data_IF_155951124883
#
_entry.id   IF_155951124883
#
_cell.length_a   1.000
_cell.length_b   1.000
_cell.length_c   1.000
_cell.angle_alpha   90.00
_cell.angle_beta   90.00
_cell.angle_gamma   90.00
#
_symmetry.space_group_name_H-M   'P 1'
#
loop_
_entity.id
_entity.type
_entity.pdbx_description
1 polymer ?
#
# COMPACT_ATOMS: atom_id res chain seq x y z
N UNK A 1 -1.66 -10.78 -14.07
CA UNK A 1 -3.15 -10.24 -12.66
C UNK A 1 -3.62 -9.55 -14.32
N UNK A 2 -4.88 -9.74 -14.61
CA UNK A 2 -5.92 -8.90 -15.01
C UNK A 2 -5.99 -8.10 -14.57
N UNK A 3 -5.87 -6.23 -15.21
CA UNK A 3 -5.94 -5.25 -14.81
C UNK A 3 -7.17 -5.24 -13.86
N UNK A 4 -7.04 -4.50 -12.76
CA UNK A 4 -8.35 -4.49 -12.05
C UNK A 4 -9.16 -3.14 -12.77
N UNK A 5 -9.92 -3.49 -13.80
CA UNK A 5 -10.83 -2.48 -14.85
C UNK A 5 -11.82 -1.58 -13.66
N UNK A 6 -11.95 -2.10 -12.76
CA UNK A 6 -12.80 -0.85 -11.88
C UNK A 6 -12.34 -1.22 -10.64
N UNK A 7 -11.66 0.17 -9.77
CA UNK A 7 -11.24 0.54 -8.69
C UNK A 7 -12.51 0.95 -8.00
N UNK A 8 -13.59 1.26 -8.54
CA UNK A 8 -14.81 1.83 -8.17
C UNK A 8 -15.46 0.69 -7.61
N UNK A 9 -15.43 -0.65 -7.66
CA UNK A 9 -15.81 -1.51 -6.60
C UNK A 9 -15.34 -2.54 -5.86
N UNK A 10 -14.36 -1.81 -5.36
CA UNK A 10 -13.88 -2.93 -4.31
C UNK A 10 -14.56 -2.66 -3.31
N UNK A 11 -14.74 -4.00 -2.56
CA UNK A 11 -15.80 -4.25 -1.57
C UNK A 11 -14.86 -3.36 -0.19
N UNK A 12 -14.98 -2.78 0.50
CA UNK A 12 -14.58 -2.51 1.99
C UNK A 12 -15.58 -3.11 2.59
N UNK A 13 -15.21 -4.08 3.63
CA UNK A 13 -15.76 -4.47 4.97
C UNK A 13 -15.42 -4.17 6.18
N UNK A 14 -15.98 -2.54 6.88
CA UNK A 14 -15.44 -2.68 8.21
C UNK A 14 -15.80 -3.52 9.46
N UNK A 15 -14.83 -4.01 9.88
CA UNK A 15 -14.85 -5.83 10.72
C UNK A 15 -14.89 -5.10 12.24
N UNK A 16 -14.24 -3.81 12.42
CA UNK A 16 -14.25 -3.42 13.77
C UNK A 16 -13.91 -1.93 13.87
N UNK A 17 -14.20 -1.20 14.95
CA UNK A 17 -13.71 0.08 15.22
C UNK A 17 -13.44 0.09 16.42
N UNK A 18 -12.32 0.35 16.89
CA UNK A 18 -11.98 0.68 17.95
C UNK A 18 -11.60 2.51 18.76
N UNK A 19 -12.06 3.19 18.93
CA UNK A 19 -11.71 4.84 19.44
C UNK A 19 -11.88 4.81 21.22
N UNK A 20 -10.46 5.41 21.23
CA UNK A 20 -9.88 5.77 22.45
C UNK A 20 -9.47 7.14 22.72
N UNK A 21 -9.15 7.89 24.01
CA UNK A 21 -9.69 9.16 23.97
C UNK A 21 -8.28 9.80 23.10
N UNK A 22 -7.34 9.00 22.66
CA UNK A 22 -5.46 9.58 22.36
C UNK A 22 -5.44 9.15 20.55
N UNK A 23 -6.36 8.07 20.14
CA UNK A 23 -6.45 7.14 18.93
C UNK A 23 -7.62 6.72 18.53
N UNK A 24 -8.11 6.44 17.11
CA UNK A 24 -9.06 5.34 16.64
C UNK A 24 -8.49 4.51 15.95
N UNK A 25 -8.65 3.23 15.99
CA UNK A 25 -8.56 2.23 14.71
C UNK A 25 -9.43 1.84 14.32
N UNK A 26 -9.29 1.20 13.04
CA UNK A 26 -10.19 0.38 12.52
C UNK A 26 -9.49 -1.02 11.32
N UNK A 27 -10.32 -1.76 11.95
CA UNK A 27 -9.92 -3.19 11.03
C UNK A 27 -11.09 -3.06 9.71
N UNK A 28 -10.43 -3.50 8.76
CA UNK A 28 -11.03 -3.44 7.62
C UNK A 28 -10.21 -4.98 6.65
N UNK A 29 -11.59 -5.52 6.10
CA UNK A 29 -10.93 -6.17 4.72
C UNK A 29 -10.97 -5.70 3.20
N UNK A 30 -10.38 -5.46 2.71
CA UNK A 30 -10.38 -4.60 1.09
C UNK A 30 -9.43 -6.23 0.32
N UNK A 31 -11.16 -6.65 -0.63
CA UNK A 31 -10.13 -7.55 -1.35
C UNK A 31 -9.59 -8.71 -0.73
N UNK A 32 -9.81 -9.19 0.35
CA UNK A 32 -9.88 -10.32 1.43
C UNK A 32 -8.76 -10.12 1.71
N UNK A 33 -7.92 -8.83 1.32
CA UNK A 33 -6.99 -8.28 3.05
C UNK A 33 -7.27 -7.68 3.97
N UNK A 34 -6.63 -8.28 4.94
CA UNK A 34 -7.17 -7.23 6.16
C UNK A 34 -5.96 -5.88 6.37
N UNK A 35 -7.17 -5.22 6.64
CA UNK A 35 -6.12 -3.64 6.60
C UNK A 35 -6.49 -3.59 8.47
N UNK A 36 -5.46 -3.01 8.79
CA UNK A 36 -5.83 -2.63 10.19
C UNK A 36 -5.23 -1.10 10.20
N UNK A 37 -5.93 0.01 10.73
CA UNK A 37 -5.48 1.47 10.35
C UNK A 37 -5.71 2.00 12.08
N UNK A 38 -4.34 2.73 12.47
CA UNK A 38 -4.59 3.40 13.36
C UNK A 38 -4.35 4.71 13.18
N UNK A 39 -5.37 5.68 13.79
CA UNK A 39 -4.86 7.15 13.74
C UNK A 39 -4.74 7.60 15.30
N UNK A 40 -3.66 8.19 15.41
CA UNK A 40 -3.38 9.14 16.84
C UNK A 40 -4.36 10.26 16.33
N UNK A 41 -5.37 10.77 17.67
CA UNK A 41 -6.44 11.87 17.44
C UNK A 41 -5.68 12.66 17.47
N UNK A 42 -5.58 13.65 16.63
CA UNK A 42 -4.91 15.33 16.45
C UNK A 42 -6.39 15.78 17.47
N UNK A 43 -6.70 16.99 18.36
CA UNK A 43 -7.14 17.60 19.21
C UNK A 43 -8.25 18.44 17.54
N UNK A 44 -9.00 17.56 17.05
CA UNK A 44 -10.33 18.00 15.95
C UNK A 44 -11.22 18.10 16.58
N UNK A 45 -11.69 19.42 17.43
CA UNK A 45 -12.91 19.59 18.10
C UNK A 45 -14.27 19.45 17.13
N UNK A 46 -14.29 19.17 15.77
CA UNK A 46 -15.82 18.69 15.32
C UNK A 46 -15.68 17.29 14.36
N UNK A 47 -16.85 16.62 15.68
CA UNK A 47 -17.59 15.57 14.79
C UNK A 47 -18.10 15.86 13.37
N UNK A 48 -17.57 15.60 11.94
CA UNK A 48 -18.49 15.79 11.29
C UNK A 48 -19.07 14.33 11.08
N UNK A 49 -20.40 14.62 10.73
CA UNK A 49 -21.24 13.58 10.77
C UNK A 49 -20.96 13.19 8.99
N UNK A 50 -21.03 12.03 8.61
CA UNK A 50 -20.49 11.58 7.19
C UNK A 50 -21.70 10.80 6.72
N UNK A 51 -22.24 11.85 5.53
CA UNK A 51 -23.67 11.25 5.15
C UNK A 51 -23.31 10.38 3.63
N UNK A 52 -24.22 9.13 3.29
CA UNK A 52 -23.99 7.71 1.85
C UNK A 52 -23.46 8.99 1.04
N UNK A 53 -23.46 10.11 0.70
CA UNK A 53 -23.21 10.99 -0.28
C UNK A 53 -21.84 11.00 -0.75
N UNK A 54 -21.58 11.35 0.63
CA UNK A 54 -19.54 12.24 0.78
C UNK A 54 -19.12 10.52 0.70
N UNK A 55 -19.66 9.52 1.47
CA UNK A 55 -18.93 8.48 1.21
C UNK A 55 -18.71 8.09 -0.22
N UNK A 56 -19.82 7.95 -0.87
CA UNK A 56 -19.81 7.67 -2.50
C UNK A 56 -18.92 8.59 -3.32
N UNK A 57 -19.06 10.02 -3.22
CA UNK A 57 -17.67 10.45 -3.55
C UNK A 57 -16.46 10.34 -3.20
N UNK A 58 -15.74 9.92 -2.18
CA UNK A 58 -14.94 9.73 -1.64
C UNK A 58 -14.41 8.12 -2.43
N UNK A 59 -15.18 7.27 -2.31
CA UNK A 59 -14.78 5.66 -2.80
C UNK A 59 -15.08 5.73 -4.35
N UNK A 60 -16.06 6.48 -4.95
CA UNK A 60 -15.98 6.43 -6.23
C UNK A 60 -14.99 7.40 -7.16
N UNK A 61 -14.56 8.34 -7.00
CA UNK A 61 -14.05 9.42 -7.68
C UNK A 61 -12.57 9.56 -6.89
N UNK A 62 -12.27 9.01 -5.73
CA UNK A 62 -11.14 10.06 -4.85
C UNK A 62 -9.47 8.95 -6.00
N UNK A 63 -9.51 7.99 -6.86
CA UNK A 63 -8.29 7.90 -7.06
C UNK A 63 -8.62 7.61 -8.56
N UNK A 64 -9.73 8.25 -9.62
CA UNK A 64 -10.05 8.20 -10.45
C UNK A 64 -9.38 8.96 -11.81
N UNK A 65 -8.42 10.06 -11.27
CA UNK A 65 -7.75 10.87 -12.03
C UNK A 65 -6.44 11.31 -11.40
N UNK A 66 -5.92 10.25 -10.63
CA UNK A 66 -4.72 10.43 -9.91
C UNK A 66 -3.92 9.14 -10.42
N UNK A 67 -2.81 9.98 -11.18
CA UNK A 67 -2.03 8.51 -11.14
C UNK A 67 -0.42 8.70 -10.38
N UNK A 68 -0.08 7.68 -9.97
CA UNK A 68 1.39 7.55 -9.31
C UNK A 68 2.24 7.26 -10.19
N UNK A 69 2.94 7.91 -10.19
CA UNK A 69 4.57 7.94 -10.89
C UNK A 69 5.72 7.49 -9.71
N UNK A 70 6.49 6.05 -10.16
CA UNK A 70 7.67 5.85 -9.14
C UNK A 70 8.83 5.77 -10.01
N UNK A 71 9.73 6.49 -9.91
CA UNK A 71 10.96 6.52 -10.01
C UNK A 71 12.15 6.34 -9.51
N UNK A 72 13.35 6.53 -9.98
CA UNK A 72 14.93 6.82 -9.47
C UNK A 72 14.85 5.53 -8.45
N UNK A 73 14.46 4.59 -8.55
CA UNK A 73 14.24 3.28 -8.60
C UNK A 73 15.84 3.11 -8.61
N UNK A 74 16.12 2.22 -7.38
CA UNK A 74 18.05 1.54 -6.45
C UNK A 74 17.70 0.01 -5.78
N UNK A 75 18.09 -0.52 -5.94
CA UNK A 75 17.86 -2.40 -4.99
C UNK A 75 18.97 -1.94 -4.72
N UNK A 76 19.37 -2.12 -3.17
CA UNK A 76 20.64 -2.66 -2.49
C UNK A 76 20.50 -4.14 -1.69
N UNK A 77 21.74 -4.74 -2.35
CA UNK A 77 21.83 -6.15 -2.16
C UNK A 77 22.23 -6.38 -0.79
N UNK A 78 22.33 -7.26 0.37
CA UNK A 78 23.45 -6.96 1.26
C UNK A 78 24.27 -8.06 0.44
N UNK A 79 25.44 -8.34 0.62
CA UNK A 79 26.47 -9.04 0.41
C UNK A 79 26.24 -10.43 1.24
N UNK A 80 25.73 -10.25 2.11
CA UNK A 80 25.54 -11.87 2.98
C UNK A 80 24.17 -12.75 2.94
N UNK A 81 23.29 -12.02 2.19
CA UNK A 81 21.67 -12.95 2.11
C UNK A 81 21.63 -12.43 0.93
N UNK A 82 21.03 -12.47 -0.55
CA UNK A 82 20.57 -12.75 -1.31
C UNK A 82 18.84 -12.40 -1.27
N UNK A 83 18.28 -12.85 0.59
CA UNK A 83 17.21 -12.36 0.85
C UNK A 83 16.99 -11.23 1.81
N UNK A 84 17.63 -10.58 1.51
CA UNK A 84 17.59 -9.25 2.37
C UNK A 84 17.71 -8.22 1.47
N UNK A 85 17.13 -7.65 0.27
CA UNK A 85 17.14 -6.91 -0.47
C UNK A 85 16.26 -5.96 0.05
N UNK A 86 16.68 -4.33 -0.36
CA UNK A 86 16.33 -3.04 0.13
C UNK A 86 16.08 -2.04 -0.85
N UNK A 87 14.78 -1.55 -1.60
CA UNK A 87 14.51 -0.43 -2.14
C UNK A 87 14.36 1.30 -1.81
N UNK A 88 15.16 2.04 -2.80
CA UNK A 88 14.66 2.97 -2.85
C UNK A 88 14.14 3.23 -3.74
N UNK A 89 13.27 4.27 -3.41
CA UNK A 89 12.58 4.70 -4.98
C UNK A 89 12.01 6.24 -4.58
N UNK A 90 11.76 7.03 -5.41
CA UNK A 90 10.92 8.20 -5.12
C UNK A 90 9.13 7.95 -6.20
N UNK A 91 8.12 9.13 -5.41
CA UNK A 91 6.66 8.42 -6.44
C UNK A 91 6.46 10.19 -5.70
N UNK A 92 5.43 10.26 -6.89
CA UNK A 92 5.04 11.62 -7.11
C UNK A 92 3.42 11.38 -7.45
N UNK A 93 2.69 12.29 -7.08
CA UNK A 93 1.28 12.35 -7.13
C UNK A 93 0.95 12.99 -8.46
N UNK A 94 0.34 12.77 -9.61
CA UNK A 94 -0.08 13.49 -10.89
C UNK A 94 -1.65 13.30 -11.27
N UNK A 95 -2.37 14.57 -11.52
CA UNK A 95 -3.63 14.83 -11.57
C UNK A 95 -3.87 14.75 -12.93
N UNK A 96 -4.44 13.88 -13.59
CA UNK A 96 -4.42 13.89 -15.24
C UNK A 96 -5.63 14.32 -15.53
N UNK A 97 -7.06 14.40 -14.89
CA UNK A 97 -8.04 15.59 -14.93
C UNK A 97 -8.05 16.74 -13.30
N UNK A 98 -8.42 17.20 -13.68
CA UNK A 98 -9.71 18.23 -12.63
C UNK A 98 -10.19 17.36 -11.67
N UNK A 99 -9.45 17.27 -10.49
CA UNK A 99 -10.10 16.23 -9.18
C UNK A 99 -11.31 17.25 -8.43
N UNK A 100 -12.36 16.81 -8.16
CA UNK A 100 -13.27 18.05 -7.50
C UNK A 100 -13.11 17.31 -6.30
N UNK A 101 -12.57 17.36 -5.21
CA UNK A 101 -12.25 16.82 -3.68
C UNK A 101 -13.72 17.08 -3.11
N UNK A 102 -14.31 16.64 -2.57
CA UNK A 102 -15.98 17.09 -1.85
C UNK A 102 -15.59 16.37 -0.53
N UNK A 103 -16.33 16.41 0.19
CA UNK A 103 -16.35 16.32 1.61
C UNK A 103 -15.41 15.74 2.45
N UNK A 104 -15.07 14.12 2.68
CA UNK A 104 -13.89 14.05 3.35
C UNK A 104 -12.87 14.43 2.69
N UNK A 105 -13.08 13.69 1.10
CA UNK A 105 -11.45 13.52 0.26
C UNK A 105 -10.99 14.71 -0.27
N UNK A 106 -11.52 16.43 0.61
CA UNK A 106 -11.12 17.76 0.49
C UNK A 106 -10.00 18.00 1.42
N UNK A 107 -9.93 17.48 1.85
CA UNK A 107 -9.11 17.26 3.24
C UNK A 107 -7.82 16.49 2.86
N UNK A 108 -7.78 15.34 1.45
CA UNK A 108 -6.40 15.01 0.71
C UNK A 108 -5.93 16.40 -0.62
N UNK A 109 -6.62 17.48 -0.71
CA UNK A 109 -5.87 18.02 -1.85
C UNK A 109 -4.90 18.07 -1.64
N UNK A 110 -4.37 18.72 -0.90
CA UNK A 110 -2.80 18.86 -0.63
C UNK A 110 -2.24 17.97 0.32
N UNK A 111 -2.52 16.94 0.08
CA UNK A 111 -1.50 15.32 0.82
C UNK A 111 -2.02 14.55 0.85
N UNK A 112 -1.18 13.60 0.39
CA UNK A 112 -1.94 12.07 0.26
C UNK A 112 -2.31 11.28 1.51
N UNK A 113 -3.52 10.67 0.66
CA UNK A 113 -4.15 9.84 1.43
C UNK A 113 -3.47 8.21 1.54
N UNK A 114 -4.14 7.79 2.41
CA UNK A 114 -3.28 6.61 2.83
C UNK A 114 -3.56 5.19 1.79
N UNK A 115 -4.86 5.43 0.67
CA UNK A 115 -4.95 4.49 0.20
C UNK A 115 -4.10 4.91 -1.08
N UNK A 116 -3.72 5.68 -1.56
CA UNK A 116 -2.78 6.14 -2.15
C UNK A 116 -1.08 5.74 -2.13
N UNK A 117 -0.69 6.13 -0.98
CA UNK A 117 0.36 5.53 0.02
C UNK A 117 0.26 3.85 -0.30
N UNK A 118 -1.01 3.39 0.07
CA UNK A 118 -0.77 2.07 0.34
C UNK A 118 -0.96 0.88 -0.96
N UNK A 119 -1.25 2.15 -2.49
CA UNK A 119 -0.84 1.60 -3.69
C UNK A 119 0.42 1.72 -4.01
N UNK A 120 1.11 3.08 -3.91
CA UNK A 120 2.72 3.28 -4.19
C UNK A 120 3.53 2.61 -3.14
N UNK A 121 2.80 1.79 -1.78
CA UNK A 121 3.99 0.92 -1.44
C UNK A 121 3.56 -0.36 -1.79
N UNK A 122 2.35 -0.54 -2.44
CA UNK A 122 2.18 -2.28 -2.83
C UNK A 122 3.46 -2.03 -4.16
N UNK A 123 3.02 -1.56 -4.73
CA UNK A 123 3.89 -1.49 -6.28
C UNK A 123 5.37 -1.26 -6.19
N UNK A 124 5.85 -0.71 -4.98
CA UNK A 124 6.82 -0.65 -4.21
C UNK A 124 7.31 -2.27 -3.96
N UNK A 125 6.59 -3.13 -3.17
CA UNK A 125 6.78 -4.41 -2.27
C UNK A 125 6.74 -4.92 -3.74
N UNK A 126 6.07 -5.15 -4.62
CA UNK A 126 5.86 -6.05 -5.80
C UNK A 126 7.28 -6.25 -6.73
N UNK A 127 7.93 -4.89 -6.81
CA UNK A 127 9.09 -4.65 -7.26
C UNK A 127 10.12 -5.35 -6.92
N UNK A 128 10.23 -5.08 -5.37
CA UNK A 128 11.62 -5.62 -4.22
C UNK A 128 10.76 -7.27 -4.02
N UNK A 129 9.88 -7.95 -4.46
CA UNK A 129 9.99 -9.13 -4.61
C UNK A 129 10.14 -10.04 -5.80
N UNK A 130 10.14 -9.10 -6.97
CA UNK A 130 10.51 -9.69 -8.19
C UNK A 130 12.04 -9.60 -8.16
N UNK A 131 12.86 -8.49 -7.85
CA UNK A 131 14.23 -8.01 -7.60
C UNK A 131 14.88 -9.27 -7.29
N UNK A 132 14.33 -9.48 -5.87
CA UNK A 132 14.55 -10.44 -4.61
C UNK A 132 14.66 -12.18 -5.18
N UNK A 133 13.77 -12.60 -5.76
CA UNK A 133 13.13 -13.36 -6.63
C UNK A 133 13.95 -14.11 -7.87
N UNK A 134 14.64 -12.84 -9.16
CA UNK A 134 15.41 -12.74 -9.91
C UNK A 134 14.26 -12.90 -11.08
N UNK A 135 12.79 -12.91 -10.88
CA UNK A 135 11.81 -12.70 -11.82
C UNK A 135 11.14 -11.66 -12.78
N UNK A 136 11.38 -11.28 -13.92
CA UNK A 136 10.65 -10.74 -14.66
C UNK A 136 9.33 -10.50 -14.19
N UNK A 137 8.17 -9.30 -14.11
CA UNK A 137 6.82 -9.19 -13.88
C UNK A 137 5.93 -10.12 -14.71
N UNK A 138 6.20 -10.07 -16.04
CA UNK A 138 5.59 -11.30 -16.93
C UNK A 138 6.04 -13.02 -17.04
N UNK A 139 6.88 -13.35 -16.37
CA UNK A 139 7.20 -14.25 -15.81
C UNK A 139 6.45 -14.83 -14.42
N UNK A 140 5.96 -13.56 -13.73
CA UNK A 140 4.96 -14.24 -12.60
C UNK A 140 3.69 -14.62 -12.56
N UNK A 141 3.62 -15.87 -11.97
CA UNK A 141 2.31 -16.44 -11.63
C UNK A 141 1.34 -15.54 -11.07
N UNK A 142 1.45 -15.70 -9.52
CA UNK A 142 0.66 -14.39 -8.68
C UNK A 142 1.19 -14.06 -7.44
N UNK A 143 0.79 -12.74 -7.30
CA UNK A 143 1.59 -12.05 -5.86
C UNK A 143 0.23 -11.52 -5.11
N UNK A 144 0.41 -11.56 -3.92
CA UNK A 144 -0.99 -11.68 -2.95
C UNK A 144 -0.27 -10.88 -1.65
N UNK A 145 -1.11 -9.92 -2.05
CA UNK A 145 -0.82 -9.47 -0.07
C UNK A 145 -1.43 -9.74 0.73
N UNK A 146 -1.20 -10.64 2.02
CA UNK A 146 -1.96 -10.86 2.78
C UNK A 146 -2.21 -10.03 4.53
N UNK A 147 -1.04 -9.25 4.50
CA UNK A 147 -1.43 -8.46 5.56
C UNK A 147 -0.74 -7.33 4.99
N UNK A 148 -1.78 -5.98 5.62
CA UNK A 148 -0.89 -4.75 5.50
C UNK A 148 -1.19 -3.92 6.74
N UNK A 149 -0.25 -3.53 7.28
CA UNK A 149 -0.12 -2.74 8.85
C UNK A 149 0.43 -1.34 8.35
N UNK A 150 -0.79 -0.18 8.06
CA UNK A 150 0.32 1.49 8.05
C UNK A 150 0.00 2.19 9.42
N UNK A 151 1.10 2.91 9.46
CA UNK A 151 0.85 3.81 10.81
C UNK A 151 1.34 5.32 9.78
N UNK A 152 0.30 5.98 9.92
CA UNK A 152 0.75 7.45 9.67
C UNK A 152 1.14 8.41 10.80
N UNK A 153 2.25 8.91 10.98
CA UNK A 153 2.74 10.03 12.33
C UNK A 153 1.96 11.37 11.69
N UNK A 154 2.58 11.61 10.27
CA UNK A 154 2.36 13.11 10.17
C UNK A 154 1.62 13.03 8.69
N UNK A 155 0.74 13.93 8.20
CA UNK A 155 0.32 14.45 6.48
C UNK A 155 1.68 14.20 5.86
N UNK A 156 1.41 14.01 5.25
CA UNK A 156 2.67 13.76 3.43
C UNK A 156 1.89 14.99 2.90
N UNK A 157 2.67 16.05 2.55
CA UNK A 157 2.54 16.82 1.62
C UNK A 157 2.36 16.02 0.26
N UNK A 158 1.41 16.28 -0.74
CA UNK A 158 1.37 16.31 -2.27
C UNK A 158 2.86 16.57 -2.71
N UNK A 159 3.08 16.06 -3.57
CA UNK A 159 4.41 16.40 -4.16
C UNK A 159 5.61 15.29 -4.14
N UNK A 160 7.03 15.09 -4.46
CA UNK A 160 7.80 14.06 -4.93
C UNK A 160 8.13 13.91 -3.50
N UNK A 161 8.05 12.48 -3.20
CA UNK A 161 8.24 11.61 -1.41
C UNK A 161 9.33 10.55 -2.09
N UNK A 162 10.46 10.49 -1.07
CA UNK A 162 11.45 9.20 -0.97
C UNK A 162 10.84 8.29 -0.41
N UNK A 163 11.20 6.94 -1.06
CA UNK A 163 10.79 6.38 -0.13
C UNK A 163 11.80 4.84 0.27
N UNK A 164 11.99 4.25 1.52
CA UNK A 164 12.46 2.66 1.58
C UNK A 164 11.66 1.92 1.68
N UNK A 165 11.79 0.78 1.55
CA UNK A 165 11.38 -0.52 1.36
C UNK A 165 12.45 -1.81 1.57
N UNK A 166 11.79 -2.37 2.57
CA UNK A 166 12.73 -3.72 2.82
C UNK A 166 12.52 -4.91 2.69
N UNK A 167 13.18 -6.18 2.45
CA UNK A 167 12.38 -7.97 3.31
C UNK A 167 13.16 -8.03 4.73
N UNK A 168 12.32 -7.96 5.23
CA UNK A 168 12.82 -8.67 6.94
C UNK A 168 12.97 -9.77 7.59
N UNK A 169 12.39 -10.73 6.32
CA UNK A 169 12.05 -11.87 6.25
C UNK A 169 11.42 -12.71 4.96
N UNK A 170 11.85 -13.86 4.55
CA UNK A 170 11.26 -14.73 3.92
C UNK A 170 11.17 -15.74 4.13
N UNK A 171 10.01 -17.00 3.21
CA UNK A 171 10.53 -17.91 3.65
C UNK A 171 9.72 -19.11 2.02
N UNK A 172 10.61 -20.10 1.64
CA UNK A 172 9.68 -21.00 0.72
C UNK A 172 8.92 -22.11 1.50
N UNK A 173 7.53 -22.07 0.74
CA UNK A 173 6.63 -23.08 0.82
C UNK A 173 6.41 -23.66 0.17
N UNK A 174 5.90 -24.83 0.35
CA UNK A 174 5.12 -25.57 -1.23
C UNK A 174 3.63 -25.49 -0.43
N UNK A 175 2.95 -24.93 -1.34
CA UNK A 175 1.61 -24.94 -1.30
C UNK A 175 0.89 -25.62 -2.07
N UNK A 176 0.02 -27.10 -2.07
CA UNK A 176 -0.72 -27.70 -3.18
C UNK A 176 0.41 -28.08 -4.41
N UNK A 177 1.81 -28.48 -3.74
CA UNK A 177 2.46 -28.62 -5.13
C UNK A 177 3.03 -27.43 -5.86
N UNK A 178 2.67 -26.43 -5.55
CA UNK A 178 3.70 -25.11 -6.19
C UNK A 178 4.48 -24.08 -4.97
N UNK A 179 5.82 -24.23 -5.09
CA UNK A 179 6.62 -23.59 -4.50
C UNK A 179 5.77 -21.72 -4.43
N UNK A 180 5.98 -21.19 -2.95
CA UNK A 180 5.35 -19.97 -2.89
C UNK A 180 6.81 -19.20 -1.67
N UNK A 181 7.22 -17.76 -2.33
CA UNK A 181 7.86 -17.23 -1.56
C UNK A 181 7.39 -16.40 -0.58
N UNK A 182 7.54 -16.20 1.19
CA UNK A 182 6.22 -15.71 1.63
C UNK A 182 7.02 -14.71 2.38
N UNK A 183 7.06 -13.34 1.43
CA UNK A 183 7.65 -11.71 2.64
C UNK A 183 7.06 -11.39 3.40
N UNK A 184 8.05 -10.76 4.15
CA UNK A 184 7.66 -9.99 5.44
C UNK A 184 8.49 -8.71 4.80
N UNK A 185 7.59 -7.88 5.02
CA UNK A 185 8.53 -6.42 4.17
C UNK A 185 8.08 -5.36 4.97
N UNK A 186 8.67 -4.43 4.88
CA UNK A 186 8.49 -3.13 5.86
C UNK A 186 8.93 -2.13 4.69
N UNK A 187 7.91 -0.67 4.74
CA UNK A 187 8.43 0.44 4.38
C UNK A 187 8.10 1.36 4.47
N UNK A 188 8.99 2.98 4.71
CA UNK A 188 8.46 4.15 5.33
C UNK A 188 9.13 4.81 4.24
N UNK A 189 8.77 6.37 4.19
CA UNK A 189 9.45 7.68 4.03
C UNK A 189 10.36 7.75 4.29
N UNK A 190 11.39 8.67 4.00
CA UNK A 190 12.53 9.02 4.66
C UNK A 190 12.51 9.84 5.87
N UNK A 191 11.50 10.82 6.31
CA UNK A 191 11.00 11.23 7.14
C UNK A 191 10.01 10.72 8.30
N UNK A 192 10.26 9.37 8.09
CA UNK A 192 9.51 8.69 8.68
C UNK A 192 8.09 8.73 9.27
N UNK A 193 7.13 9.68 8.49
CA UNK A 193 5.45 10.19 8.48
C UNK A 193 4.85 9.10 8.20
N UNK A 194 5.28 8.19 7.66
CA UNK A 194 4.19 6.80 7.60
C UNK A 194 5.56 5.35 7.55
N UNK A 195 5.32 4.67 8.41
CA UNK A 195 5.59 3.55 8.34
C UNK A 195 4.38 1.96 7.56
N UNK A 196 4.94 1.26 6.75
CA UNK A 196 3.82 0.06 6.45
C UNK A 196 4.87 -0.87 6.88
N UNK A 197 3.90 -2.24 6.78
CA UNK A 197 4.39 -3.65 7.22
C UNK A 197 3.33 -4.38 6.16
N UNK A 198 3.63 -5.44 5.46
CA UNK A 198 3.45 -6.36 4.87
C UNK A 198 3.57 -7.35 4.80
N UNK A 199 3.12 -8.72 4.73
CA UNK A 199 3.35 -9.90 4.22
C UNK A 199 2.76 -10.73 2.70
N UNK A 200 3.42 -10.46 1.57
CA UNK A 200 3.19 -11.30 0.77
C UNK A 200 3.55 -12.36 0.60
N UNK A 201 2.51 -13.04 -0.62
CA UNK A 201 2.88 -14.51 -0.73
C UNK A 201 3.29 -14.56 -2.54
N UNK A 202 4.16 -14.77 -2.94
CA UNK A 202 4.16 -14.92 -4.32
C UNK A 202 4.80 -16.29 -4.31
N UNK A 203 3.92 -16.57 -5.92
CA UNK A 203 3.93 -17.85 -6.49
C UNK A 203 5.15 -18.08 -7.73
N UNK A 204 6.25 -18.77 -7.33
CA UNK A 204 7.23 -18.94 -8.04
C UNK A 204 7.02 -19.65 -9.61
N UNK A 205 7.35 -19.53 -10.80
CA UNK A 205 7.21 -20.48 -11.54
C UNK A 205 7.85 -21.31 -11.63
N UNK A 206 6.93 -22.60 -12.07
CA UNK A 206 7.62 -23.76 -12.29
C UNK A 206 8.82 -24.20 -13.03
N UNK A 207 10.27 -24.76 -12.11
CA UNK A 207 11.26 -25.02 -12.50
C UNK A 207 11.41 -25.26 -14.30
N UNK A 208 11.31 -24.44 -15.38
CA UNK A 208 11.15 -25.59 -16.69
C UNK A 208 10.03 -24.81 -17.51
N UNK A 209 9.28 -23.62 -17.76
CA UNK A 209 8.38 -22.55 -18.30
C UNK A 209 9.49 -21.96 -18.69
#
# INVERSE_FOLDING_TARGET
MKPIENLNKIPLVLKSTITEDDYSAFNALILDMKVNVTFKKLNLQKKVAVTGEILEGFINNHLKNIQHDIYDISFIDTLDTADKCSIFCKADRRETKSVDYKGISANFSNCYSLLELLIIFSQMAEMLAYHADNIDRDCSKTLWMKNVTAEVVQPIPVGEIELLGKIRKNKLIDMKGHNWKIFEMSGADTKNRICISSKIAHQLPELGE
#
